data_IF_953647565869
#
_entry.id   IF_953647565869
#
_cell.length_a   1.000
_cell.length_b   1.000
_cell.length_c   1.000
_cell.angle_alpha   90.00
_cell.angle_beta   90.00
_cell.angle_gamma   90.00
#
_symmetry.space_group_name_H-M   'P 1'
#
loop_
_entity.id
_entity.type
_entity.pdbx_description
1 polymer ?
#
# COMPACT_ATOMS: atom_id res chain seq x y z
N UNK A 1 -16.93 45.17 -32.39
CA UNK A 1 -17.78 43.71 -31.69
C UNK A 1 -17.10 42.68 -30.59
N UNK A 2 -17.65 43.18 -29.25
CA UNK A 2 -16.49 42.65 -28.68
C UNK A 2 -16.59 41.18 -28.43
N UNK A 3 -15.47 40.15 -28.56
CA UNK A 3 -15.56 38.76 -28.29
C UNK A 3 -15.86 38.48 -27.05
N UNK A 4 -17.05 37.85 -26.62
CA UNK A 4 -16.99 37.29 -25.40
C UNK A 4 -16.21 35.66 -25.29
N UNK A 5 -15.50 35.84 -24.28
CA UNK A 5 -14.44 35.23 -23.88
C UNK A 5 -15.34 33.72 -23.52
N UNK A 6 -15.37 32.78 -24.03
CA UNK A 6 -16.39 32.01 -23.10
C UNK A 6 -15.59 31.30 -22.34
N UNK A 7 -16.03 31.75 -21.04
CA UNK A 7 -16.11 30.87 -19.72
C UNK A 7 -16.05 29.55 -19.92
N UNK A 8 -15.31 29.25 -19.77
CA UNK A 8 -15.27 27.70 -20.11
C UNK A 8 -15.98 26.86 -18.46
N UNK A 9 -17.20 26.73 -18.40
CA UNK A 9 -18.38 26.45 -17.64
C UNK A 9 -17.76 25.57 -16.32
N UNK A 10 -16.80 25.87 -15.68
CA UNK A 10 -16.89 24.92 -14.51
C UNK A 10 -17.79 24.08 -14.20
N UNK A 11 -18.62 23.46 -14.69
CA UNK A 11 -19.81 22.74 -14.70
C UNK A 11 -19.41 21.25 -14.21
N UNK A 12 -19.40 20.88 -12.98
CA UNK A 12 -19.45 19.34 -12.61
C UNK A 12 -18.20 18.55 -12.33
N UNK A 13 -17.20 19.07 -11.68
CA UNK A 13 -16.06 18.32 -11.52
C UNK A 13 -16.70 17.33 -10.63
N UNK A 14 -16.56 16.05 -10.80
CA UNK A 14 -17.17 14.71 -9.79
C UNK A 14 -16.01 14.32 -8.86
N UNK A 15 -14.84 15.12 -9.18
CA UNK A 15 -13.69 14.42 -8.81
C UNK A 15 -12.13 15.17 -9.13
N UNK A 16 -11.60 15.65 -8.12
CA UNK A 16 -10.19 16.52 -7.86
C UNK A 16 -8.96 15.91 -7.95
N UNK A 17 -8.05 16.43 -8.56
CA UNK A 17 -6.84 15.54 -8.63
C UNK A 17 -5.67 16.68 -8.24
N UNK A 18 -5.07 16.15 -6.76
CA UNK A 18 -3.85 16.52 -6.34
C UNK A 18 -2.84 15.77 -6.08
N UNK A 19 -1.71 16.08 -6.14
CA UNK A 19 -0.54 15.25 -6.24
C UNK A 19 -0.43 13.23 -6.79
N UNK A 20 -1.50 14.18 -7.82
CA UNK A 20 -1.55 12.40 -8.36
C UNK A 20 -2.31 11.44 -8.32
N UNK A 21 -3.22 11.68 -7.05
CA UNK A 21 -4.40 11.47 -6.75
C UNK A 21 -5.96 11.35 -6.82
N UNK A 22 -6.20 10.76 -7.25
CA UNK A 22 -7.87 11.24 -7.32
C UNK A 22 -8.69 11.03 -6.17
N UNK A 23 -9.23 11.93 -6.10
CA UNK A 23 -10.91 11.99 -4.61
C UNK A 23 -11.99 12.52 -5.23
N UNK A 24 -13.04 11.41 -4.97
CA UNK A 24 -14.31 11.92 -5.59
C UNK A 24 -14.97 12.76 -4.46
N UNK A 25 -15.67 14.02 -4.90
CA UNK A 25 -16.95 14.47 -3.67
C UNK A 25 -17.11 13.68 -2.93
N UNK A 26 -17.77 12.09 -2.79
CA UNK A 26 -18.10 11.48 -1.66
C UNK A 26 -16.61 10.92 -1.06
N UNK A 27 -15.68 11.80 -1.00
CA UNK A 27 -14.68 11.29 -0.29
C UNK A 27 -14.11 9.62 -0.82
N UNK A 28 -14.34 9.45 -1.89
CA UNK A 28 -13.69 7.89 -2.42
C UNK A 28 -12.58 8.11 -3.38
N UNK A 29 -11.98 7.15 -3.18
CA UNK A 29 -10.58 6.96 -3.65
C UNK A 29 -10.41 5.80 -5.14
N UNK A 30 -11.68 5.51 -4.91
CA UNK A 30 -12.22 4.56 -6.07
C UNK A 30 -11.93 4.52 -7.63
N UNK A 31 -11.96 5.94 -7.96
CA UNK A 31 -11.53 6.59 -9.26
C UNK A 31 -10.30 6.57 -9.73
N UNK A 32 -9.25 6.72 -8.16
CA UNK A 32 -7.96 6.57 -7.96
C UNK A 32 -7.32 5.26 -8.49
N UNK A 33 -8.08 4.62 -7.95
CA UNK A 33 -7.11 2.81 -8.10
C UNK A 33 -8.16 2.20 -9.46
N UNK A 34 -9.14 2.58 -9.76
CA UNK A 34 -9.32 2.08 -11.21
C UNK A 34 -8.47 3.10 -11.76
N UNK A 35 -8.23 4.22 -12.08
CA UNK A 35 -7.03 4.70 -13.00
C UNK A 35 -5.78 4.32 -12.91
N UNK A 36 -5.51 3.87 -11.57
CA UNK A 36 -4.10 3.08 -11.09
C UNK A 36 -4.26 1.68 -12.06
N UNK A 37 -5.18 0.73 -11.55
CA UNK A 37 -5.01 -0.49 -11.98
C UNK A 37 -5.06 -0.44 -13.68
N UNK A 38 -5.54 0.13 -14.29
CA UNK A 38 -5.40 0.31 -15.49
C UNK A 38 -4.19 1.16 -15.95
N UNK A 39 -3.64 1.64 -15.57
CA UNK A 39 -2.20 2.52 -15.85
C UNK A 39 -1.35 1.06 -15.51
N UNK A 40 -1.38 0.07 -14.42
CA UNK A 40 -0.58 -1.01 -14.28
C UNK A 40 -0.79 -2.23 -15.63
N UNK A 41 -2.02 -2.34 -15.77
CA UNK A 41 -2.28 -3.04 -16.49
C UNK A 41 -1.69 -2.63 -17.65
N UNK A 42 -2.06 -1.81 -18.33
CA UNK A 42 -0.90 -0.82 -19.96
C UNK A 42 0.49 -1.41 -19.54
N UNK A 43 1.07 -1.14 -18.50
CA UNK A 43 2.55 -1.71 -18.22
C UNK A 43 2.86 -3.08 -18.32
N UNK A 44 1.89 -3.92 -17.58
CA UNK A 44 2.11 -5.02 -17.88
C UNK A 44 1.59 -5.78 -19.53
N UNK A 45 1.37 -4.96 -20.11
CA UNK A 45 0.95 -5.61 -21.51
C UNK A 45 2.13 -4.95 -22.64
N UNK A 46 2.59 -3.57 -22.06
CA UNK A 46 4.04 -3.13 -22.77
C UNK A 46 5.03 -4.04 -22.50
N UNK A 47 5.31 -4.58 -21.52
CA UNK A 47 6.63 -5.54 -20.66
C UNK A 47 5.70 -7.22 -21.99
N UNK A 48 4.94 -7.72 -21.62
CA UNK A 48 4.37 -8.62 -21.93
C UNK A 48 4.65 -8.74 -23.66
N UNK A 49 4.44 -7.46 -24.20
CA UNK A 49 4.69 -7.28 -26.14
C UNK A 49 6.39 -6.99 -25.79
N UNK A 50 7.09 -6.53 -24.90
CA UNK A 50 8.28 -6.43 -25.13
C UNK A 50 9.47 -7.82 -24.87
N UNK A 51 9.16 -8.91 -24.26
CA UNK A 51 9.55 -9.90 -23.46
C UNK A 51 9.54 -10.85 -23.64
N UNK A 52 9.58 -11.58 -25.40
CA UNK A 52 8.78 -13.07 -25.57
C UNK A 52 8.74 -13.90 -24.57
N UNK A 53 9.43 -14.00 -23.41
CA UNK A 53 9.81 -14.77 -22.37
C UNK A 53 9.80 -14.51 -20.85
N UNK A 54 8.92 -14.53 -19.67
CA UNK A 54 9.86 -13.62 -18.92
C UNK A 54 9.72 -14.71 -17.84
N UNK A 55 10.90 -14.33 -17.57
CA UNK A 55 11.93 -15.49 -16.08
C UNK A 55 11.34 -15.64 -14.68
N UNK A 56 11.39 -15.53 -13.66
CA UNK A 56 11.19 -15.46 -12.15
C UNK A 56 11.73 -14.15 -11.87
N UNK A 57 12.97 -13.88 -12.41
CA UNK A 57 14.02 -12.80 -11.79
C UNK A 57 13.61 -11.66 -13.00
N UNK A 58 13.67 -11.94 -13.78
CA UNK A 58 13.12 -10.84 -15.19
C UNK A 58 11.76 -10.07 -14.53
N UNK A 59 10.47 -10.99 -13.70
CA UNK A 59 9.22 -10.60 -13.33
C UNK A 59 9.58 -9.99 -12.92
N UNK A 60 10.71 -10.14 -11.59
CA UNK A 60 10.88 -9.70 -9.77
C UNK A 60 11.38 -7.92 -10.13
N UNK A 61 12.16 -7.93 -11.22
CA UNK A 61 12.68 -6.31 -11.61
C UNK A 61 11.78 -5.68 -12.20
N UNK A 62 11.24 -6.16 -13.34
CA UNK A 62 10.29 -5.54 -13.96
C UNK A 62 8.66 -4.91 -13.15
N UNK A 63 8.22 -6.11 -12.52
CA UNK A 63 6.89 -5.95 -11.60
C UNK A 63 7.61 -4.99 -10.27
N UNK A 64 8.54 -5.06 -10.00
CA UNK A 64 9.12 -5.15 -8.99
C UNK A 64 9.31 -3.31 -9.48
N UNK A 65 10.05 -2.37 -10.30
CA UNK A 65 10.30 -1.60 -10.65
C UNK A 65 8.89 -0.40 -11.33
N UNK A 66 7.96 -1.27 -12.04
CA UNK A 66 7.15 -0.57 -12.94
C UNK A 66 5.80 -0.77 -12.16
N UNK A 67 5.67 -1.79 -11.97
CA UNK A 67 4.28 -2.42 -12.09
C UNK A 67 3.76 -1.76 -10.38
N UNK A 68 4.58 -2.25 -9.33
CA UNK A 68 4.33 -2.59 -7.70
C UNK A 68 4.22 -0.99 -7.57
N UNK A 69 5.70 -0.04 -8.05
CA UNK A 69 5.34 1.20 -7.21
C UNK A 69 3.84 2.12 -7.62
N UNK A 70 3.16 1.82 -8.73
CA UNK A 70 2.20 2.26 -8.95
C UNK A 70 1.10 1.87 -8.36
N UNK A 71 0.92 0.68 -7.80
CA UNK A 71 0.17 0.05 -6.84
C UNK A 71 0.39 0.33 -5.69
N UNK A 72 1.54 0.85 -5.32
CA UNK A 72 1.89 0.86 -3.69
C UNK A 72 1.84 2.74 -3.53
N UNK A 73 2.11 3.49 -4.51
CA UNK A 73 1.54 5.04 -3.95
C UNK A 73 0.78 5.15 -3.56
N UNK A 74 1.35 6.38 -2.53
CA UNK A 74 -0.21 7.15 -1.53
C UNK A 74 -0.67 5.63 -1.24
N UNK A 75 0.00 4.56 -0.44
CA UNK A 75 -1.02 3.42 0.19
C UNK A 75 -1.83 4.32 1.11
N UNK A 76 -0.81 4.69 2.29
CA UNK A 76 -2.00 4.89 3.69
C UNK A 76 -3.06 6.19 3.59
N UNK A 77 -2.93 6.67 2.57
CA UNK A 77 -3.86 8.03 2.28
C UNK A 77 -5.45 7.02 1.46
N UNK A 78 -4.52 6.17 0.01
CA UNK A 78 -5.64 5.64 -1.14
C UNK A 78 -6.51 4.46 -0.44
N UNK A 79 -6.26 4.31 0.76
CA UNK A 79 -6.98 3.15 0.75
C UNK A 79 -8.07 2.84 1.63
N UNK A 80 -9.08 2.38 1.37
CA UNK A 80 -10.90 2.72 1.29
C UNK A 80 -11.51 1.61 2.04
N UNK A 81 -10.80 0.19 2.20
CA UNK A 81 -11.36 -0.50 2.96
C UNK A 81 -11.80 -1.68 2.17
N UNK A 82 -12.76 -1.16 0.80
CA UNK A 82 -13.29 -1.51 0.33
C UNK A 82 -13.15 -2.64 -0.32
N UNK A 83 -13.49 -4.01 -0.63
CA UNK A 83 -13.43 -5.50 -0.74
C UNK A 83 -13.05 -5.24 -2.47
N UNK A 84 -14.01 -4.67 -2.78
CA UNK A 84 -14.24 -4.11 -4.58
C UNK A 84 -12.60 -3.80 -5.09
N UNK A 85 -12.32 -2.39 -4.02
CA UNK A 85 -10.76 -2.23 -4.46
C UNK A 85 -9.51 -2.90 -3.95
N UNK A 86 -9.89 -3.71 -3.33
CA UNK A 86 -8.69 -4.86 -3.10
C UNK A 86 -8.59 -5.98 -4.02
N UNK A 87 -9.90 -6.32 -4.71
CA UNK A 87 -10.02 -7.14 -5.97
C UNK A 87 -9.91 -6.68 -6.95
N UNK A 88 -9.57 -5.70 -7.29
CA UNK A 88 -9.32 -4.63 -8.16
C UNK A 88 -7.73 -4.80 -8.11
N UNK A 89 -6.87 -4.25 -7.60
CA UNK A 89 -5.76 -4.29 -7.39
C UNK A 89 -4.70 -5.52 -6.98
N UNK A 90 -5.69 -6.34 -6.51
CA UNK A 90 -4.98 -7.70 -6.86
C UNK A 90 -5.06 -8.48 -7.98
N UNK A 91 -6.37 -7.97 -8.81
CA UNK A 91 -6.23 -8.59 -10.41
C UNK A 91 -5.01 -8.27 -11.22
N UNK A 92 -4.41 -7.10 -10.73
CA UNK A 92 -3.12 -6.57 -11.75
C UNK A 92 -2.04 -7.53 -11.31
N UNK A 93 -1.59 -7.97 -10.19
CA UNK A 93 -0.93 -8.96 -9.85
C UNK A 93 -0.68 -10.61 -10.06
N UNK A 94 -2.29 -10.85 -10.05
CA UNK A 94 -3.05 -12.23 -10.26
C UNK A 94 -2.41 -12.23 -12.49
N UNK A 95 -2.62 -11.05 -12.83
CA UNK A 95 -2.38 -11.26 -14.37
C UNK A 95 -0.74 -11.10 -14.51
N UNK A 96 -0.01 -10.39 -13.68
CA UNK A 96 1.66 -10.37 -13.80
C UNK A 96 2.50 -11.55 -13.29
N UNK A 97 1.71 -12.44 -12.76
CA UNK A 97 2.34 -13.42 -12.19
C UNK A 97 1.88 -14.94 -13.13
N UNK A 98 0.89 -14.70 -13.63
CA UNK A 98 0.41 -15.51 -14.86
C UNK A 98 1.56 -15.14 -16.62
N UNK A 99 1.81 -14.02 -16.11
CA UNK A 99 3.06 -13.83 -17.34
C UNK A 99 4.68 -14.74 -18.02
N UNK A 100 4.78 -15.34 -16.58
CA UNK A 100 5.94 -16.04 -15.94
C UNK A 100 6.03 -17.40 -16.61
N UNK A 101 6.60 -17.99 -17.81
CA UNK A 101 6.65 -19.62 -18.56
C UNK A 101 6.33 -20.23 -16.90
N UNK A 102 5.48 -21.25 -17.56
CA UNK A 102 4.90 -22.45 -16.86
C UNK A 102 4.51 -22.22 -15.87
N UNK A 103 3.89 -20.65 -15.68
CA UNK A 103 2.84 -21.01 -13.82
C UNK A 103 1.51 -20.38 -14.67
N UNK A 104 1.28 -19.94 -16.07
CA UNK A 104 -0.12 -19.82 -15.95
C UNK A 104 -1.43 -20.38 -15.56
N UNK A 105 -1.21 -22.07 -15.78
CA UNK A 105 -1.97 -22.60 -15.34
C UNK A 105 -2.21 -22.85 -13.81
N UNK A 106 -0.71 -22.59 -12.83
CA UNK A 106 -1.22 -22.75 -11.53
C UNK A 106 -2.26 -21.91 -10.95
N UNK A 107 -2.67 -22.14 -9.90
CA UNK A 107 -3.27 -21.10 -8.63
C UNK A 107 -2.45 -20.30 -8.23
N UNK A 108 -3.47 -18.94 -7.83
CA UNK A 108 -2.34 -18.13 -7.72
C UNK A 108 -1.65 -18.34 -6.47
N UNK A 109 -2.17 -18.75 -5.15
CA UNK A 109 -1.18 -19.08 -4.41
C UNK A 109 0.01 -19.77 -4.29
N UNK A 110 -0.33 -20.82 -5.22
CA UNK A 110 1.21 -21.00 -5.73
C UNK A 110 1.97 -20.62 -6.77
N UNK A 111 1.89 -19.57 -7.42
CA UNK A 111 2.31 -19.13 -8.08
C UNK A 111 2.84 -17.53 -6.70
N UNK A 112 2.50 -17.27 -6.08
CA UNK A 112 3.12 -16.45 -5.57
C UNK A 112 3.97 -16.95 -4.63
N UNK A 113 3.96 -18.16 -4.10
CA UNK A 113 4.79 -19.22 -3.42
C UNK A 113 6.19 -19.66 -4.06
N UNK A 114 6.08 -19.50 -5.79
CA UNK A 114 6.94 -20.14 -6.61
C UNK A 114 8.15 -18.65 -6.74
N UNK A 115 6.83 -17.52 -6.75
CA UNK A 115 7.60 -16.37 -6.92
C UNK A 115 8.27 -15.44 -5.86
N UNK A 116 8.26 -15.98 -4.57
CA UNK A 116 8.52 -15.70 -3.21
C UNK A 116 7.64 -14.14 -3.41
N UNK A 117 6.60 -14.39 -3.68
CA UNK A 117 5.97 -12.72 -3.83
C UNK A 117 4.48 -13.14 -2.77
N UNK A 118 4.43 -11.93 -1.60
CA UNK A 118 3.49 -11.82 -0.64
C UNK A 118 2.23 -11.14 -1.05
N UNK A 119 0.95 -11.09 -1.28
CA UNK A 119 -0.23 -10.38 -1.71
C UNK A 119 0.00 -8.98 -0.99
N UNK A 120 -0.89 -8.72 -2.44
CA UNK A 120 -0.45 -6.94 -2.32
C UNK A 120 -1.44 -6.37 -0.85
N UNK A 121 -2.55 -6.99 -0.16
CA UNK A 121 -3.37 -6.54 0.81
C UNK A 121 -1.98 -6.70 1.99
N UNK A 122 -1.38 -8.00 1.97
CA UNK A 122 -0.44 -7.92 3.33
C UNK A 122 0.66 -7.21 3.31
N UNK A 123 1.54 -6.96 2.07
CA UNK A 123 1.96 -5.52 1.90
C UNK A 123 1.55 -4.08 2.48
N UNK A 124 0.13 -4.14 1.98
CA UNK A 124 -0.26 -2.73 2.45
C UNK A 124 -0.69 -3.05 4.03
N UNK A 125 -1.22 -3.81 4.35
CA UNK A 125 -1.22 -3.98 6.20
C UNK A 125 0.13 -3.71 6.65
N UNK A 126 1.28 -4.56 5.89
CA UNK A 126 2.42 -4.18 6.60
C UNK A 126 3.29 -2.92 6.51
N UNK A 127 2.85 -2.00 5.77
CA UNK A 127 3.11 -0.42 5.39
C UNK A 127 2.07 0.35 6.42
N UNK A 128 0.70 -0.21 7.01
CA UNK A 128 -0.09 0.65 7.48
C UNK A 128 0.78 0.66 9.13
N UNK A 129 1.27 -0.77 9.13
CA UNK A 129 1.44 -0.85 10.67
C UNK A 129 3.22 -0.45 10.78
N UNK A 130 4.01 0.05 9.62
CA UNK A 130 5.30 0.59 9.84
C UNK A 130 4.93 2.24 10.31
N UNK A 131 3.56 3.02 8.91
CA UNK A 131 3.76 4.27 9.41
C UNK A 131 2.95 4.40 11.11
N UNK A 132 1.56 3.57 11.46
CA UNK A 132 1.33 3.47 12.52
C UNK A 132 2.36 3.39 13.73
N UNK A 133 3.62 2.72 13.72
CA UNK A 133 4.80 2.88 14.68
C UNK A 133 5.34 4.19 14.46
N UNK A 134 5.45 4.62 13.27
CA UNK A 134 6.30 5.56 13.06
C UNK A 134 5.61 7.24 13.92
N UNK A 135 4.32 6.75 13.85
CA UNK A 135 3.30 7.95 14.26
C UNK A 135 3.69 8.33 15.59
N UNK A 136 3.67 6.99 16.25
CA UNK A 136 3.42 6.71 17.55
C UNK A 136 4.97 6.65 18.22
N UNK A 137 5.78 5.81 18.05
CA UNK A 137 7.03 5.86 18.59
C UNK A 137 8.18 6.24 18.14
N UNK A 138 8.24 7.30 16.69
CA UNK A 138 9.58 7.89 16.14
C UNK A 138 8.54 9.83 16.57
N UNK A 139 7.75 9.84 17.49
CA UNK A 139 7.09 11.24 17.68
C UNK A 139 6.89 12.01 16.42
N UNK A 140 6.46 11.48 15.43
CA UNK A 140 5.49 12.18 14.00
C UNK A 140 4.86 13.23 14.38
N UNK A 141 3.65 12.27 15.29
CA UNK A 141 2.54 12.72 15.23
C UNK A 141 2.94 13.96 15.97
N UNK A 142 3.80 14.79 17.26
CA UNK A 142 4.12 15.37 17.87
C UNK A 142 4.26 16.85 16.83
N UNK A 143 4.79 16.36 15.71
CA UNK A 143 5.40 17.22 14.46
C UNK A 143 3.97 17.83 13.47
N UNK A 144 2.88 17.28 13.83
CA UNK A 144 1.63 17.54 12.56
C UNK A 144 0.80 17.88 13.59
N UNK A 145 0.61 17.58 14.61
CA UNK A 145 -0.63 17.22 15.79
C UNK A 145 -0.40 17.62 17.17
N UNK A 146 -0.22 18.84 17.56
CA UNK A 146 -0.81 19.31 18.63
C UNK A 146 -1.65 19.01 19.82
N UNK A 147 -1.65 18.39 20.75
CA UNK A 147 -2.67 17.80 21.76
C UNK A 147 -3.18 19.06 22.08
N UNK A 148 -4.72 19.00 22.28
CA UNK A 148 -5.30 19.93 22.60
C UNK A 148 -5.42 19.87 24.08
N UNK A 149 -4.65 20.62 24.95
CA UNK A 149 -4.98 20.26 26.40
C UNK A 149 -6.23 20.67 27.27
N UNK A 150 -6.85 21.35 26.94
CA UNK A 150 -8.44 21.29 27.21
C UNK A 150 -9.05 19.91 26.67
N UNK A 151 -9.30 19.24 27.96
CA UNK A 151 -9.72 17.88 27.85
C UNK A 151 -11.32 18.08 27.95
N UNK A 152 -11.46 19.09 26.70
CA UNK A 152 -13.42 19.11 26.31
C UNK A 152 -14.23 18.35 26.22
N UNK A 153 -13.42 16.82 25.16
CA UNK A 153 -14.06 15.42 24.89
C UNK A 153 -14.80 14.94 25.61
N UNK A 154 -15.71 13.77 25.88
CA UNK A 154 -16.43 12.75 26.57
C UNK A 154 -15.59 11.55 26.23
N UNK A 155 -14.30 11.05 26.78
CA UNK A 155 -13.61 10.43 26.87
C UNK A 155 -12.98 9.40 28.34
N UNK A 156 -13.02 8.35 28.24
CA UNK A 156 -12.26 7.52 29.89
C UNK A 156 -10.93 8.08 29.55
N UNK A 157 -10.18 8.51 31.17
CA UNK A 157 -9.36 9.47 31.13
C UNK A 157 -7.56 8.81 30.61
N UNK A 158 -6.77 9.95 30.01
CA UNK A 158 -5.62 9.48 29.42
C UNK A 158 -4.70 8.37 30.17
N UNK A 159 -4.31 7.24 29.64
CA UNK A 159 -2.99 6.66 30.10
C UNK A 159 -2.06 7.31 29.89
N UNK A 160 -1.15 8.06 31.11
CA UNK A 160 0.24 8.71 31.19
C UNK A 160 1.08 8.25 30.82
N UNK A 161 2.29 8.99 29.72
CA UNK A 161 2.98 8.50 29.24
C UNK A 161 3.99 7.33 29.90
N UNK A 162 4.32 6.42 29.58
CA UNK A 162 5.35 5.24 30.41
C UNK A 162 6.40 6.23 30.59
N UNK A 163 6.61 7.01 31.83
CA UNK A 163 8.20 7.24 32.05
C UNK A 163 9.49 5.99 31.93
N UNK A 164 9.92 6.92 31.53
CA UNK A 164 11.50 6.26 31.52
C UNK A 164 12.29 5.69 32.56
N UNK A 165 11.97 4.21 33.06
CA UNK A 165 11.82 3.61 34.13
C UNK A 165 12.55 2.40 33.51
N UNK A 166 12.60 1.63 32.31
CA UNK A 166 13.27 0.45 31.56
C UNK A 166 14.80 0.97 31.15
N UNK A 167 15.28 0.91 32.22
CA UNK A 167 17.08 1.56 31.66
C UNK A 167 17.21 -0.26 31.78
N UNK A 168 16.78 -0.88 30.98
CA UNK A 168 17.57 -2.49 30.83
C UNK A 168 18.70 -2.67 30.65
N UNK A 169 19.29 -3.67 31.06
CA UNK A 169 21.06 -4.14 31.67
C UNK A 169 20.96 -4.88 30.64
N UNK A 170 22.06 -4.89 29.81
CA UNK A 170 22.54 -5.61 28.74
C UNK A 170 22.64 -7.41 28.90
N UNK A 171 22.56 -7.00 30.10
CA UNK A 171 23.24 -9.04 30.77
C UNK A 171 22.03 -10.35 30.44
N UNK A 172 20.45 -9.88 30.24
CA UNK A 172 19.90 -10.73 30.20
C UNK A 172 19.25 -10.90 29.01
N UNK A 173 19.82 -11.32 28.21
CA UNK A 173 19.28 -11.49 26.84
C UNK A 173 19.48 -12.90 26.17
N UNK A 174 20.07 -14.03 27.01
CA UNK A 174 20.48 -15.25 26.66
C UNK A 174 19.19 -16.32 27.63
N UNK A 175 18.20 -16.15 27.92
CA UNK A 175 17.24 -16.97 29.07
C UNK A 175 15.70 -17.31 28.83
N UNK A 176 15.60 -16.53 27.15
CA UNK A 176 13.75 -16.87 27.40
C UNK A 176 13.73 -16.54 25.66
N UNK A 177 13.83 -17.56 24.91
CA UNK A 177 13.62 -18.02 23.32
C UNK A 177 12.65 -19.15 23.88
N UNK A 178 11.39 -19.32 23.93
CA UNK A 178 10.50 -20.68 23.76
C UNK A 178 11.07 -21.50 22.32
N UNK A 179 10.78 -22.73 22.36
CA UNK A 179 11.34 -23.30 21.12
C UNK A 179 10.27 -23.62 20.31
N UNK A 180 9.46 -23.12 19.95
CA UNK A 180 8.62 -23.17 18.88
C UNK A 180 8.50 -22.88 17.10
N UNK A 181 9.74 -22.60 16.99
CA UNK A 181 10.16 -22.11 15.45
C UNK A 181 11.68 -22.49 15.09
N UNK A 182 11.84 -23.34 15.86
CA UNK A 182 13.32 -24.37 14.86
C UNK A 182 12.50 -25.42 14.14
N UNK A 183 12.32 -25.60 12.89
CA UNK A 183 12.15 -26.26 11.87
C UNK A 183 11.39 -24.91 10.76
N UNK A 184 12.31 -24.91 9.79
CA UNK A 184 12.14 -25.54 8.65
C UNK A 184 13.48 -24.72 7.92
N UNK A 185 14.50 -25.12 7.45
CA UNK A 185 15.22 -25.06 6.44
C UNK A 185 16.61 -26.03 6.18
N UNK A 186 16.56 -26.48 4.83
CA UNK A 186 17.86 -27.15 5.11
C UNK A 186 19.31 -26.77 4.71
#
# INVERSE_FOLDING_TARGET
MHGEKGLEDTTRIGAEKDLGIWLSLNMSFSLHLEKLAQKAFAVLRMIRRTFSRITRTALHILYGAYVRQLLEYANPVVYSGRTKDVILIERVQRAATKMVAGLKSMVYETRLAVLDLFPLEYRRLRGDLILTYALFEQGLANRFFTVDPANTRRGHGERQPLSDKNKIDPGNLSKSLDPVYQSVNP
#
